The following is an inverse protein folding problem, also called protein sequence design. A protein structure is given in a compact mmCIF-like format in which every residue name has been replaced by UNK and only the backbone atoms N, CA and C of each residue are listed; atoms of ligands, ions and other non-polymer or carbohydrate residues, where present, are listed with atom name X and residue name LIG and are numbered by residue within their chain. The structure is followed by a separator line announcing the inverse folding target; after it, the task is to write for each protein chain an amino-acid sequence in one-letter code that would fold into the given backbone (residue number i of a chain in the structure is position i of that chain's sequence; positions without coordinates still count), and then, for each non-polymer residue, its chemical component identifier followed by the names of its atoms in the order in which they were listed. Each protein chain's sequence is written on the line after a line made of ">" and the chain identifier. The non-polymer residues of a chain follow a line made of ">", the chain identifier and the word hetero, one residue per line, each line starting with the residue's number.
data_IF_571006714228
#
_entry.id   IF_571006714228
#
_cell.length_a   1.000
_cell.length_b   1.000
_cell.length_c   1.000
_cell.angle_alpha   90.00
_cell.angle_beta   90.00
_cell.angle_gamma   90.00
#
_symmetry.space_group_name_H-M   'P 1'
#
loop_
_entity.id
_entity.type
_entity.pdbx_description
1 polymer ?
#
# COMPACT_ATOMS: atom_id res chain seq x y z
N UNK A 1 8.05 23.38 4.71
CA UNK A 1 6.83 23.86 5.01
C UNK A 1 7.18 23.46 6.67
N UNK A 2 7.03 24.78 7.79
CA UNK A 2 7.15 24.60 8.90
C UNK A 2 5.58 25.08 9.38
N UNK A 3 4.75 24.02 9.56
CA UNK A 3 3.55 24.32 10.12
C UNK A 3 3.81 24.51 11.58
N UNK A 4 3.11 25.56 12.11
CA UNK A 4 2.80 25.90 13.87
C UNK A 4 2.27 24.88 14.45
N UNK A 5 2.50 25.10 16.02
CA UNK A 5 1.88 24.38 16.61
C UNK A 5 0.17 24.34 17.23
N UNK A 6 -0.27 25.73 16.95
CA UNK A 6 -1.55 25.97 16.57
C UNK A 6 -2.26 25.38 15.29
N UNK A 7 -1.44 25.75 14.24
CA UNK A 7 -1.83 25.29 12.80
C UNK A 7 -2.11 23.87 12.58
N UNK A 8 -1.19 22.94 12.95
CA UNK A 8 -1.33 21.68 13.44
C UNK A 8 -2.54 20.90 14.07
N UNK A 9 -2.86 22.11 15.63
CA UNK A 9 -4.14 21.50 16.39
C UNK A 9 -5.07 21.72 15.88
N UNK A 10 -5.14 22.41 14.81
CA UNK A 10 -6.62 22.72 14.04
C UNK A 10 -6.99 22.06 12.34
N UNK A 11 -5.99 21.56 12.60
CA UNK A 11 -5.61 20.52 11.11
C UNK A 11 -6.33 19.47 11.44
N UNK A 12 -5.37 18.78 13.16
CA UNK A 12 -6.18 17.56 13.56
C UNK A 12 -7.16 17.72 13.89
N UNK A 13 -7.71 18.69 14.79
CA UNK A 13 -9.11 18.51 15.32
C UNK A 13 -10.15 18.56 14.33
N UNK A 14 -10.27 19.13 13.00
CA UNK A 14 -11.10 19.48 11.73
C UNK A 14 -10.97 17.99 11.40
N UNK A 15 -9.41 17.07 11.12
CA UNK A 15 -9.56 15.84 10.62
C UNK A 15 -10.17 14.95 11.54
N UNK A 16 -9.82 14.75 13.03
CA UNK A 16 -10.24 14.02 14.14
C UNK A 16 -12.16 13.89 13.52
N UNK A 17 -12.94 15.10 13.57
CA UNK A 17 -14.22 15.66 13.51
C UNK A 17 -14.48 15.00 12.36
N UNK A 18 -14.01 15.45 11.09
CA UNK A 18 -14.13 14.19 9.93
C UNK A 18 -14.03 12.52 10.14
N UNK A 19 -13.32 12.02 10.39
CA UNK A 19 -13.21 10.91 10.59
C UNK A 19 -13.91 10.36 11.71
N UNK A 20 -14.56 11.07 12.67
CA UNK A 20 -15.56 10.59 14.06
C UNK A 20 -17.13 10.15 12.94
N UNK A 21 -17.08 11.16 11.66
CA UNK A 21 -18.13 11.15 11.11
C UNK A 21 -18.41 9.88 9.32
N UNK A 22 -17.40 9.73 9.22
CA UNK A 22 -17.34 9.03 7.75
C UNK A 22 -17.31 7.72 8.47
N UNK A 23 -18.81 7.06 7.37
CA UNK A 23 -18.43 5.90 7.85
C UNK A 23 -17.68 5.16 6.66
N UNK A 24 -16.98 5.20 5.98
CA UNK A 24 -15.78 4.93 5.24
C UNK A 24 -14.39 5.43 5.13
N UNK A 25 -13.56 4.62 4.62
CA UNK A 25 -11.83 5.65 4.51
C UNK A 25 -12.45 6.33 2.96
N UNK A 26 -13.08 6.11 2.17
CA UNK A 26 -13.43 6.79 0.85
C UNK A 26 -13.91 8.08 1.59
N UNK A 27 -15.23 8.36 1.89
CA UNK A 27 -15.13 9.20 2.54
C UNK A 27 -14.61 10.47 2.93
N UNK A 28 -13.86 9.66 4.21
CA UNK A 28 -12.54 10.67 4.69
C UNK A 28 -11.64 11.13 3.57
N UNK A 29 -11.18 10.73 3.00
CA UNK A 29 -10.60 10.97 1.77
C UNK A 29 -10.82 12.68 1.31
N UNK A 30 -12.50 12.14 0.75
CA UNK A 30 -13.51 13.64 0.19
C UNK A 30 -13.63 14.21 1.30
N UNK A 31 -13.57 14.46 2.08
CA UNK A 31 -13.82 15.38 3.52
C UNK A 31 -12.44 16.07 3.60
N UNK A 32 -11.75 15.94 3.63
CA UNK A 32 -10.66 16.98 3.50
C UNK A 32 -9.70 16.69 2.55
N UNK A 33 -10.89 18.21 1.66
CA UNK A 33 -9.85 18.21 0.24
C UNK A 33 -8.71 19.67 0.60
N UNK A 34 -7.52 19.08 0.53
CA UNK A 34 -6.05 20.05 0.88
C UNK A 34 -5.53 19.19 1.53
N UNK A 35 -6.24 18.08 2.86
CA UNK A 35 -4.91 17.27 3.42
C UNK A 35 -4.56 16.05 2.73
N UNK A 36 -5.05 16.01 1.88
CA UNK A 36 -4.74 14.67 0.78
C UNK A 36 -3.54 15.42 -0.51
N UNK A 37 -3.80 16.62 -0.93
CA UNK A 37 -3.00 17.44 -1.64
C UNK A 37 -1.78 17.87 -1.35
N UNK A 38 -1.69 18.23 0.19
CA UNK A 38 -0.77 18.52 0.77
C UNK A 38 -0.05 17.42 0.89
N UNK A 39 -0.14 16.51 1.19
CA UNK A 39 0.39 15.16 1.57
C UNK A 39 1.21 14.72 0.04
N UNK A 40 0.01 14.55 -0.78
CA UNK A 40 0.60 14.40 -2.51
C UNK A 40 1.98 14.93 -2.96
N UNK A 41 1.21 16.33 -2.55
CA UNK A 41 2.26 17.78 -3.29
C UNK A 41 3.73 17.79 -1.83
N UNK A 42 3.73 17.23 -1.22
CA UNK A 42 5.16 16.74 -0.09
C UNK A 42 5.90 16.59 -0.95
N UNK A 43 7.44 17.07 -0.42
CA UNK A 43 9.08 16.53 -1.17
C UNK A 43 9.10 15.29 -0.92
N UNK A 44 8.70 14.74 0.50
CA UNK A 44 8.70 12.68 0.19
C UNK A 44 8.18 12.27 -0.78
N UNK A 45 6.53 12.27 -0.84
CA UNK A 45 5.99 11.71 -1.99
C UNK A 45 6.60 12.25 -3.62
N UNK A 46 7.43 13.42 -3.88
CA UNK A 46 7.55 14.03 -5.00
C UNK A 46 9.08 12.54 -5.14
N UNK A 47 9.34 12.66 -4.07
CA UNK A 47 10.77 11.76 -4.05
C UNK A 47 10.65 10.18 -4.49
N UNK A 48 9.50 9.48 -4.01
CA UNK A 48 8.96 8.42 -4.07
C UNK A 48 8.41 8.36 -5.60
N UNK A 49 7.58 9.40 -5.99
CA UNK A 49 7.16 9.25 -7.38
C UNK A 49 8.41 9.60 -8.09
N UNK A 50 9.47 9.60 -7.74
CA UNK A 50 10.37 10.28 -9.11
C UNK A 50 10.90 8.51 -9.21
N UNK A 51 11.63 8.28 -8.00
CA UNK A 51 12.61 6.29 -7.61
C UNK A 51 11.19 5.58 -8.45
N UNK A 52 9.96 5.36 -8.73
CA UNK A 52 8.64 4.49 -9.44
C UNK A 52 8.49 4.96 -10.45
N UNK A 53 9.24 6.33 -11.04
CA UNK A 53 9.41 6.46 -12.07
C UNK A 53 10.29 6.31 -12.88
N UNK A 54 11.67 6.34 -12.50
CA UNK A 54 13.48 5.93 -12.78
C UNK A 54 13.07 4.46 -12.86
N UNK A 55 12.84 3.43 -12.09
CA UNK A 55 12.80 2.04 -11.74
C UNK A 55 11.15 1.74 -12.63
N UNK A 56 10.61 1.98 -13.47
CA UNK A 56 9.52 1.49 -13.92
C UNK A 56 9.48 0.27 -14.48
N UNK A 57 10.72 0.26 -15.66
CA UNK A 57 10.79 -0.99 -16.16
C UNK A 57 10.81 -2.09 -15.32
N UNK A 58 12.26 -2.23 -14.47
CA UNK A 58 12.18 -3.03 -13.43
C UNK A 58 10.67 -3.71 -12.67
N UNK A 59 10.40 -2.19 -11.93
CA UNK A 59 8.78 -2.54 -11.72
C UNK A 59 7.75 -3.44 -12.66
N UNK A 60 7.38 -3.00 -13.93
CA UNK A 60 7.07 -3.98 -15.08
C UNK A 60 7.25 -5.38 -15.27
N UNK A 61 9.22 -5.52 -14.86
CA UNK A 61 9.87 -7.11 -14.70
C UNK A 61 8.85 -7.95 -13.77
N UNK A 62 9.15 -7.44 -12.49
CA UNK A 62 8.18 -8.16 -11.39
C UNK A 62 7.38 -8.16 -11.55
N UNK A 63 5.97 -7.49 -11.94
CA UNK A 63 4.88 -7.30 -12.00
C UNK A 63 4.66 -8.90 -13.27
N UNK A 64 5.62 -8.72 -14.40
CA UNK A 64 4.95 -10.34 -15.46
C UNK A 64 5.81 -11.37 -14.79
N UNK A 65 7.03 -11.17 -13.86
CA UNK A 65 7.13 -12.49 -13.16
C UNK A 65 6.13 -13.15 -12.31
N UNK A 66 5.39 -11.96 -11.52
CA UNK A 66 3.99 -12.37 -10.65
C UNK A 66 3.28 -13.25 -11.31
N UNK A 67 2.99 -12.59 -12.40
CA UNK A 67 1.04 -12.84 -13.75
C UNK A 67 1.88 -14.05 -14.13
N UNK A 68 3.52 -14.22 -14.19
CA UNK A 68 3.97 -15.83 -14.74
C UNK A 68 3.46 -16.71 -14.14
N UNK A 69 3.69 -16.68 -12.78
CA UNK A 69 2.96 -17.92 -12.14
C UNK A 69 1.58 -18.59 -12.15
N UNK A 70 1.50 -19.52 -12.21
CA UNK A 70 -0.29 -19.93 -12.07
C UNK A 70 -0.38 -20.03 -10.74
N UNK A 71 -1.53 -19.88 -10.62
CA UNK A 71 -2.23 -19.40 -9.45
C UNK A 71 -4.30 -19.11 -9.78
N UNK A 72 -4.50 -20.24 -9.74
CA UNK A 72 -5.99 -20.67 -10.15
C UNK A 72 -6.89 -21.53 -9.21
N UNK A 73 -7.32 -20.63 -8.20
CA UNK A 73 -7.74 -21.24 -7.09
C UNK A 73 -8.80 -22.38 -7.35
N UNK A 74 -9.78 -22.25 -8.50
CA UNK A 74 -10.69 -23.48 -8.73
C UNK A 74 -10.48 -24.42 -9.26
N UNK A 75 -9.32 -24.79 -10.20
CA UNK A 75 -8.09 -25.86 -10.06
C UNK A 75 -7.47 -26.15 -9.63
N UNK A 76 -7.11 -25.83 -7.87
CA UNK A 76 -6.07 -25.95 -7.26
C UNK A 76 -4.28 -25.61 -7.88
N UNK A 77 -4.38 -24.95 -8.85
CA UNK A 77 -3.08 -24.70 -9.35
C UNK A 77 -2.10 -23.77 -8.63
N UNK A 78 -1.24 -23.88 -8.17
CA UNK A 78 0.23 -23.32 -8.41
C UNK A 78 -0.03 -22.12 -7.16
N UNK A 79 -1.17 -22.40 -6.20
CA UNK A 79 -1.50 -20.81 -5.27
C UNK A 79 -0.56 -21.46 -4.54
N UNK A 80 0.38 -22.54 -4.04
CA UNK A 80 1.34 -22.46 -2.35
C UNK A 80 2.58 -21.89 -3.15
N UNK A 81 2.50 -22.37 -4.62
CA UNK A 81 3.79 -21.47 -4.91
C UNK A 81 3.60 -20.25 -5.35
N UNK A 82 2.82 -19.34 -6.34
CA UNK A 82 2.31 -18.26 -5.90
C UNK A 82 2.67 -17.23 -4.68
N UNK A 83 2.29 -18.07 -3.56
CA UNK A 83 2.14 -17.60 -2.08
C UNK A 83 3.99 -17.67 -1.66
N UNK A 84 4.49 -18.62 -1.94
CA UNK A 84 5.75 -18.48 -2.03
C UNK A 84 6.72 -17.67 -2.80
N UNK A 85 6.12 -17.08 -3.81
CA UNK A 85 6.75 -16.27 -4.87
C UNK A 85 6.25 -15.18 -4.01
N UNK A 86 5.32 -14.51 -3.55
CA UNK A 86 5.03 -13.29 -3.13
C UNK A 86 5.68 -13.53 -1.43
N UNK A 87 5.82 -14.58 -0.82
CA UNK A 87 7.15 -14.44 0.04
C UNK A 87 8.30 -13.69 0.10
N UNK A 88 9.12 -14.29 -1.29
CA UNK A 88 10.23 -13.73 -1.38
C UNK A 88 10.33 -12.46 -1.87
N UNK A 89 9.30 -11.91 -2.76
CA UNK A 89 9.21 -10.30 -2.87
C UNK A 89 9.17 -9.43 -1.45
N UNK A 90 8.42 -9.84 -0.72
CA UNK A 90 8.46 -9.52 1.08
C UNK A 90 9.67 -9.65 1.71
N UNK A 91 10.17 -10.27 1.59
CA UNK A 91 11.23 -10.78 2.72
C UNK A 91 12.49 -9.83 1.48
N UNK A 92 12.43 -9.71 0.35
CA UNK A 92 13.64 -8.65 -0.43
C UNK A 92 13.14 -7.15 -0.16
N UNK A 93 11.54 -6.87 -0.25
CA UNK A 93 11.37 -6.08 0.40
C UNK A 93 11.90 -5.34 1.75
N UNK A 94 12.17 -6.43 2.56
CA UNK A 94 13.21 -5.97 3.84
C UNK A 94 11.63 -6.02 4.95
N UNK A 95 10.37 -6.93 4.76
CA UNK A 95 9.20 -7.31 5.67
C UNK A 95 9.97 -8.02 6.99
N UNK A 96 10.30 -8.09 8.45
CA UNK A 96 10.31 -8.30 9.19
C UNK A 96 10.20 -10.27 9.62
N UNK A 97 8.45 -10.20 8.83
CA UNK A 97 7.86 -11.01 9.69
C UNK A 97 7.27 -11.57 7.96
N UNK A 98 7.54 -12.73 7.76
CA UNK A 98 6.79 -12.91 6.53
C UNK A 98 6.35 -15.11 6.58
N UNK A 99 5.65 -15.25 6.27
CA UNK A 99 5.49 -16.51 6.55
C UNK A 99 3.86 -17.33 5.71
N UNK A 100 4.02 -18.55 5.72
CA UNK A 100 2.56 -19.42 4.79
C UNK A 100 1.50 -19.19 6.01
N UNK A 101 0.64 -18.52 6.37
CA UNK A 101 -0.49 -19.08 7.03
C UNK A 101 -1.58 -19.86 6.87
N UNK A 102 -1.48 -21.30 7.33
CA UNK A 102 -2.20 -22.18 6.68
C UNK A 102 -3.87 -21.49 6.81
N UNK A 103 -4.42 -22.42 6.05
CA UNK A 103 -6.29 -22.18 6.23
C UNK A 103 -6.70 -23.52 5.78
N UNK A 104 -8.23 -23.44 6.20
CA UNK A 104 -8.89 -24.50 5.62
C UNK A 104 -8.85 -24.40 3.78
N UNK A 105 -8.74 -23.10 3.31
CA UNK A 105 -8.53 -23.88 1.96
C UNK A 105 -6.66 -23.40 1.46
N UNK A 106 -6.98 -22.26 0.58
CA UNK A 106 -5.47 -21.85 0.30
C UNK A 106 -4.80 -20.78 0.84
N UNK A 107 -3.17 -21.39 1.23
CA UNK A 107 -2.58 -20.30 2.38
C UNK A 107 -2.23 -18.99 2.00
N UNK A 108 -2.53 -18.03 3.30
CA UNK A 108 -2.03 -17.10 2.73
C UNK A 108 -0.55 -16.49 3.47
N UNK A 109 -0.39 -15.57 2.67
CA UNK A 109 0.98 -14.52 2.99
C UNK A 109 1.00 -13.62 3.76
#
# INVERSE_FOLDING_TARGET
>A
MTISRQEFLKLSARTLAAAATSSSFFTFLDAAPGFAEGVLRSERVRKIHTYIAEHKAQHIVRVQEYLRQPSVSSWGLGIKECAELLMSYLKRLGCKEVELVKTDGHPGV
#
